data_IF_211438315818
#
_entry.id   IF_211438315818
#
_cell.length_a   1.000
_cell.length_b   1.000
_cell.length_c   1.000
_cell.angle_alpha   90.00
_cell.angle_beta   90.00
_cell.angle_gamma   90.00
#
_symmetry.space_group_name_H-M   'P 1'
#
loop_
_entity.id
_entity.type
_entity.pdbx_description
1 polymer ?
#
# COMPACT_ATOMS: atom_id res chain seq x y z
N UNK A 1 -14.74 -3.63 -8.85
CA UNK A 1 -15.23 -3.38 -7.94
C UNK A 1 -13.82 -2.32 -7.17
N UNK A 2 -14.28 -1.49 -6.54
CA UNK A 2 -13.36 -0.54 -6.31
C UNK A 2 -13.24 0.04 -4.66
N UNK A 3 -12.63 0.04 -3.57
CA UNK A 3 -12.67 0.52 -2.17
C UNK A 3 -12.77 2.17 -2.52
N UNK A 4 -13.23 3.06 -1.75
CA UNK A 4 -12.86 4.64 -1.28
C UNK A 4 -12.10 5.45 -0.97
N UNK A 5 -10.70 5.85 -0.73
CA UNK A 5 -9.70 6.23 -0.40
C UNK A 5 -10.41 7.26 0.52
N UNK A 6 -9.67 6.72 1.88
CA UNK A 6 -9.95 7.06 3.53
C UNK A 6 -9.15 7.93 4.01
N UNK A 7 -7.65 8.11 3.74
CA UNK A 7 -6.81 8.86 4.38
C UNK A 7 -6.36 10.03 3.65
N UNK A 8 -7.12 11.00 2.63
CA UNK A 8 -6.14 12.14 2.11
C UNK A 8 -6.38 13.67 2.74
N UNK A 9 -5.44 13.82 2.97
CA UNK A 9 -4.53 13.53 2.80
C UNK A 9 -3.99 12.21 4.12
N UNK A 10 -2.97 11.03 4.13
CA UNK A 10 -2.65 10.81 5.11
C UNK A 10 -2.16 11.23 6.71
N UNK A 11 -1.97 12.51 6.46
CA UNK A 11 -1.62 13.24 7.75
C UNK A 11 -2.00 14.68 7.58
N UNK A 12 -3.40 15.12 7.89
CA UNK A 12 -3.47 16.06 7.85
C UNK A 12 -3.41 17.44 9.04
N UNK A 13 -2.63 18.56 8.80
CA UNK A 13 -1.78 19.16 9.28
C UNK A 13 0.26 19.36 8.94
N UNK A 14 0.35 17.80 8.80
CA UNK A 14 1.76 17.76 8.64
C UNK A 14 2.15 17.63 6.88
N UNK A 15 0.81 17.43 6.31
CA UNK A 15 1.44 17.60 4.87
C UNK A 15 -0.13 18.20 4.04
N UNK A 16 0.43 18.29 2.29
CA UNK A 16 -0.53 18.90 1.54
C UNK A 16 -0.84 18.43 0.29
N UNK A 17 -1.66 17.43 0.42
CA UNK A 17 -2.12 16.56 -0.80
C UNK A 17 -2.84 17.49 -1.60
N UNK A 18 -3.05 16.75 -3.36
CA UNK A 18 -3.75 17.62 -4.52
C UNK A 18 -5.38 17.63 -4.31
N UNK A 19 -5.43 16.93 -3.08
CA UNK A 19 -7.09 16.79 -2.61
C UNK A 19 -7.03 16.65 -1.34
N UNK A 20 -8.56 16.53 -0.67
CA UNK A 20 -9.02 16.64 0.63
C UNK A 20 -10.27 15.83 0.81
N UNK A 21 -10.29 14.54 1.39
CA UNK A 21 -11.68 14.15 1.10
C UNK A 21 -12.21 14.37 2.90
N UNK A 22 -13.45 14.55 2.73
CA UNK A 22 -14.47 14.30 4.08
C UNK A 22 -15.60 13.54 3.75
N UNK A 23 -15.72 13.47 5.02
CA UNK A 23 -16.67 12.57 5.51
C UNK A 23 -18.24 12.41 4.94
N UNK A 24 -18.60 13.47 3.93
CA UNK A 24 -19.83 13.94 2.94
C UNK A 24 -18.99 13.27 1.87
N UNK A 25 -17.91 13.19 1.19
CA UNK A 25 -17.33 12.20 0.32
C UNK A 25 -17.46 11.01 0.36
N UNK A 26 -16.84 10.50 1.45
CA UNK A 26 -17.23 8.95 1.85
C UNK A 26 -18.48 8.40 1.71
N UNK A 27 -19.45 9.48 1.89
CA UNK A 27 -20.92 8.81 2.75
C UNK A 27 -21.89 9.04 0.99
N UNK A 28 -21.19 9.92 0.10
CA UNK A 28 -21.64 10.02 -1.41
C UNK A 28 -21.14 8.58 -1.95
N UNK A 29 -19.90 8.47 -2.15
CA UNK A 29 -19.17 7.07 -2.31
C UNK A 29 -19.36 6.02 -2.10
N UNK A 30 -20.13 5.69 -0.75
CA UNK A 30 -20.85 4.31 -0.75
C UNK A 30 -22.14 4.34 -1.27
N UNK A 31 -22.60 4.83 -2.06
CA UNK A 31 -23.76 5.37 -3.03
C UNK A 31 -23.88 4.76 -4.51
N UNK A 32 -22.18 4.55 -4.99
CA UNK A 32 -21.80 3.99 -5.93
C UNK A 32 -22.10 3.00 -6.41
N UNK A 33 -22.29 2.22 -7.56
CA UNK A 33 -22.43 1.02 -7.79
C UNK A 33 -20.98 0.17 -7.66
N UNK A 34 -20.53 1.13 -7.75
CA UNK A 34 -18.32 -0.39 -8.34
C UNK A 34 -17.55 0.59 -6.79
N UNK A 35 -18.32 0.31 -5.81
CA UNK A 35 -17.88 0.85 -4.46
C UNK A 35 -17.96 -0.12 -3.42
N UNK A 36 -17.11 -1.05 -2.95
CA UNK A 36 -17.33 -2.06 -1.95
C UNK A 36 -17.08 -2.04 -0.99
N UNK A 37 -16.44 -1.08 -0.49
CA UNK A 37 -15.82 -0.28 0.72
C UNK A 37 -15.51 0.94 0.95
N UNK A 38 -14.51 0.81 2.31
CA UNK A 38 -13.71 1.90 2.46
C UNK A 38 -12.51 1.41 2.58
N UNK A 39 -11.29 2.07 1.79
CA UNK A 39 -9.84 1.65 1.59
C UNK A 39 -9.54 1.64 3.14
N UNK A 40 -7.94 1.12 3.20
CA UNK A 40 -7.01 0.90 4.21
C UNK A 40 -7.04 2.05 5.12
N UNK A 41 -7.78 2.13 6.30
CA UNK A 41 -7.77 3.26 7.62
C UNK A 41 -6.43 3.46 7.98
N UNK A 42 -5.51 4.18 7.17
CA UNK A 42 -4.15 4.43 8.01
C UNK A 42 -3.83 4.89 8.96
N UNK A 43 -5.15 5.87 9.07
CA UNK A 43 -4.87 7.10 10.49
C UNK A 43 -5.09 6.03 11.75
N UNK A 44 -4.39 4.97 11.99
CA UNK A 44 -4.62 3.98 12.91
C UNK A 44 -4.66 4.50 14.26
N UNK A 45 -3.84 5.68 14.53
CA UNK A 45 -3.93 6.73 16.04
C UNK A 45 -5.28 7.38 16.02
N UNK A 46 -5.75 7.95 14.55
CA UNK A 46 -6.82 8.79 14.67
C UNK A 46 -8.64 7.61 15.24
N UNK A 47 -7.88 6.39 14.76
CA UNK A 47 -9.60 5.37 15.03
C UNK A 47 -9.28 4.86 16.46
N UNK A 48 -8.11 4.21 16.93
CA UNK A 48 -7.81 4.69 18.09
C UNK A 48 -8.31 5.51 19.34
N UNK A 49 -7.60 7.08 18.87
CA UNK A 49 -8.12 8.12 19.66
C UNK A 49 -10.16 8.33 19.38
N UNK A 50 -10.36 7.59 18.98
CA UNK A 50 -11.91 8.35 18.53
C UNK A 50 -12.11 9.80 17.62
N UNK A 51 -11.12 9.79 16.84
CA UNK A 51 -11.22 11.08 15.86
C UNK A 51 -12.09 11.16 14.99
N UNK A 52 -13.09 12.52 15.68
CA UNK A 52 -14.44 12.42 14.94
C UNK A 52 -14.68 12.06 13.20
N UNK A 53 -14.03 12.87 12.06
CA UNK A 53 -13.42 12.39 11.12
C UNK A 53 -13.41 10.84 10.43
N UNK A 54 -12.72 9.91 11.37
CA UNK A 54 -12.58 8.73 10.94
C UNK A 54 -13.61 7.86 11.85
N UNK A 55 -14.20 8.03 12.77
CA UNK A 55 -15.46 7.45 13.51
C UNK A 55 -16.92 7.92 12.25
N UNK A 56 -17.14 9.03 11.64
CA UNK A 56 -17.43 9.43 10.67
C UNK A 56 -17.70 8.77 9.45
N UNK A 57 -16.79 8.53 9.15
CA UNK A 57 -16.47 7.70 7.81
C UNK A 57 -16.52 5.91 8.07
N UNK A 58 -16.20 5.75 9.23
CA UNK A 58 -16.39 3.92 9.21
C UNK A 58 -17.66 4.09 9.72
N UNK A 59 -18.04 4.74 10.09
CA UNK A 59 -19.85 4.66 10.41
C UNK A 59 -20.37 4.83 9.30
N UNK A 60 -20.09 5.99 8.35
CA UNK A 60 -20.69 5.75 6.80
C UNK A 60 -20.59 4.44 6.11
N UNK A 61 -19.85 4.27 6.02
CA UNK A 61 -19.52 2.95 5.33
C UNK A 61 -20.29 1.34 6.00
N UNK A 62 -20.17 1.42 7.37
CA UNK A 62 -20.96 0.26 8.19
C UNK A 62 -22.38 0.15 7.75
N UNK A 63 -23.14 1.47 7.92
CA UNK A 63 -24.51 1.97 7.57
C UNK A 63 -24.96 1.52 5.96
N UNK A 64 -23.76 1.33 4.92
CA UNK A 64 -24.04 1.30 3.88
C UNK A 64 -23.67 -0.22 3.76
N UNK A 65 -23.44 -1.21 5.14
CA UNK A 65 -23.53 -2.26 4.38
C UNK A 65 -22.17 -2.80 3.72
N UNK A 66 -20.79 -1.87 3.60
CA UNK A 66 -20.11 -2.40 3.05
C UNK A 66 -18.54 -2.66 4.03
N UNK A 67 -17.22 -3.00 3.39
CA UNK A 67 -16.47 -3.48 4.41
C UNK A 67 -15.25 -1.81 4.68
N UNK A 68 -15.00 -2.23 5.68
CA UNK A 68 -14.14 -1.33 6.13
C UNK A 68 -12.86 -2.06 6.43
N UNK A 69 -11.62 -1.46 5.45
CA UNK A 69 -10.69 -1.55 5.04
C UNK A 69 -9.17 -1.28 5.94
N UNK A 70 -8.72 -1.89 6.52
CA UNK A 70 -7.46 -1.73 8.20
C UNK A 70 -6.37 -1.28 7.19
N UNK A 71 -5.55 -0.97 8.37
CA UNK A 71 -3.74 -0.56 8.01
C UNK A 71 -3.38 -0.11 9.48
N UNK A 72 -2.67 -1.30 10.06
CA UNK A 72 -2.22 -1.09 11.59
C UNK A 72 -0.76 -1.38 11.31
N UNK A 73 -0.21 -0.21 10.70
CA UNK A 73 1.54 -0.21 10.40
C UNK A 73 2.17 -0.26 12.39
N UNK A 74 1.43 0.05 12.78
CA UNK A 74 2.36 -0.35 14.62
C UNK A 74 2.50 -1.67 14.82
N UNK A 75 4.06 -1.77 15.40
CA UNK A 75 4.67 -2.93 16.23
C UNK A 75 3.67 -2.92 17.31
N UNK A 76 3.34 -1.96 17.92
CA UNK A 76 2.24 -2.67 19.18
C UNK A 76 0.83 -2.68 18.90
N UNK A 77 0.72 -4.02 19.13
CA UNK A 77 -0.95 -4.49 19.75
C UNK A 77 -1.30 -4.56 20.60
N UNK A 78 -0.85 -3.41 21.95
CA UNK A 78 -1.55 -3.49 22.84
C UNK A 78 -2.96 -2.54 22.63
N UNK A 79 -3.26 -1.79 23.57
CA UNK A 79 -4.91 -1.22 23.76
C UNK A 79 -5.00 -0.40 22.59
N UNK A 80 -4.04 0.55 21.67
CA UNK A 80 -4.29 0.96 20.78
C UNK A 80 -4.95 -0.18 19.65
N UNK A 81 -4.47 -0.86 19.19
CA UNK A 81 -4.44 -2.15 18.41
C UNK A 81 -5.92 -2.24 18.68
N UNK A 82 -6.30 -2.78 19.90
CA UNK A 82 -7.44 -3.42 19.78
C UNK A 82 -8.83 -2.23 19.99
N UNK A 83 -8.27 -0.93 20.22
CA UNK A 83 -9.34 -0.02 20.02
C UNK A 83 -9.43 0.18 18.67
N UNK A 84 -8.23 0.14 17.66
CA UNK A 84 -8.62 0.35 16.66
C UNK A 84 -9.51 -1.05 15.55
N UNK A 85 -9.53 -2.42 16.15
CA UNK A 85 -10.24 -3.16 16.12
C UNK A 85 -11.50 -2.95 16.28
N UNK A 86 -11.74 -2.21 17.49
CA UNK A 86 -12.82 -1.70 18.01
C UNK A 86 -13.87 -0.85 17.29
N UNK A 87 -12.96 0.02 16.58
CA UNK A 87 -13.38 1.31 15.73
C UNK A 87 -14.02 1.04 14.75
N UNK A 88 -14.06 -0.59 13.89
CA UNK A 88 -14.56 -0.81 12.66
C UNK A 88 -13.90 -1.32 11.49
N UNK A 89 -12.49 -1.50 11.30
CA UNK A 89 -11.69 -1.98 10.29
C UNK A 89 -11.65 -3.48 10.43
N UNK A 90 -11.90 -3.97 9.57
CA UNK A 90 -12.76 -5.90 9.10
C UNK A 90 -11.01 -6.20 8.71
N UNK A 91 -10.18 -5.61 8.26
CA UNK A 91 -8.66 -6.56 7.70
C UNK A 91 -7.62 -5.77 8.21
N UNK A 92 -6.55 -6.04 8.27
CA UNK A 92 -5.10 -6.08 7.68
C UNK A 92 -3.98 -6.54 7.00
N UNK A 93 -3.30 -5.70 6.36
CA UNK A 93 -2.11 -6.41 5.52
C UNK A 93 -0.39 -5.89 5.92
N UNK A 94 -0.83 -4.91 7.23
CA UNK A 94 0.61 -4.41 7.86
C UNK A 94 1.57 -5.56 8.61
N UNK A 95 0.79 -6.73 8.69
CA UNK A 95 1.51 -8.22 9.66
C UNK A 95 2.66 -8.30 8.89
N UNK A 96 3.81 -8.40 9.46
CA UNK A 96 5.30 -9.29 8.78
C UNK A 96 5.07 -10.49 10.20
N UNK A 97 5.53 -10.25 10.61
CA UNK A 97 5.37 -12.27 11.70
C UNK A 97 3.97 -12.90 11.69
N UNK A 98 4.91 -14.34 12.11
CA UNK A 98 3.37 -15.09 12.04
C UNK A 98 2.70 -14.65 13.61
N UNK A 99 3.14 -13.78 14.41
CA UNK A 99 2.31 -13.33 15.43
C UNK A 99 1.65 -12.08 15.01
N UNK A 100 1.93 -11.58 13.92
CA UNK A 100 0.95 -10.14 13.56
C UNK A 100 -0.50 -11.15 13.08
N UNK A 101 -0.12 -12.10 12.21
CA UNK A 101 -1.39 -12.75 11.86
C UNK A 101 -2.33 -13.35 12.66
N UNK A 102 -1.50 -13.68 13.82
CA UNK A 102 -2.51 -14.47 14.96
C UNK A 102 -2.81 -13.92 15.86
N UNK A 103 -2.22 -12.85 16.26
CA UNK A 103 -3.23 -11.17 17.04
C UNK A 103 -4.21 -10.48 16.20
N UNK A 104 -4.22 -10.35 14.90
CA UNK A 104 -5.23 -9.95 14.06
C UNK A 104 -6.23 -11.00 13.54
N UNK A 105 -6.35 -12.37 13.54
CA UNK A 105 -6.91 -13.23 13.79
C UNK A 105 -8.06 -13.73 14.83
N UNK A 106 -7.25 -13.15 15.82
CA UNK A 106 -7.95 -13.76 16.98
C UNK A 106 -8.26 -12.48 17.47
N UNK A 107 -8.16 -11.16 16.83
CA UNK A 107 -9.34 -10.08 17.23
C UNK A 107 -10.56 -10.45 16.06
N UNK A 108 -10.31 -11.13 15.23
CA UNK A 108 -11.56 -11.51 13.98
C UNK A 108 -11.39 -10.52 12.43
N UNK A 109 -10.24 -9.71 13.02
CA UNK A 109 -9.88 -10.04 11.33
C UNK A 109 -9.62 -10.56 10.62
N UNK A 110 -9.49 -10.10 8.90
CA UNK A 110 -8.98 -10.88 7.98
C UNK A 110 -7.37 -10.52 7.92
N UNK A 111 -6.86 -11.27 8.46
CA UNK A 111 -5.13 -10.96 7.58
C UNK A 111 -4.79 -11.42 6.08
N UNK A 112 -4.52 -10.35 5.73
CA UNK A 112 -4.08 -9.74 4.65
C UNK A 112 -2.82 -10.37 3.96
N UNK A 113 -2.13 -11.04 3.73
CA UNK A 113 -0.98 -11.80 3.42
C UNK A 113 -0.37 -11.50 2.12
N UNK A 114 0.59 -10.25 2.34
CA UNK A 114 0.94 -9.77 0.81
C UNK A 114 2.43 -10.46 0.71
N UNK A 115 2.42 -10.08 -0.75
CA UNK A 115 3.48 -10.57 -1.78
C UNK A 115 3.48 -9.30 -2.64
N UNK A 116 4.51 -8.56 -2.36
CA UNK A 116 4.51 -7.08 -3.56
C UNK A 116 5.89 -7.06 -4.00
N UNK A 117 6.28 -6.18 -4.54
CA UNK A 117 7.70 -5.77 -4.95
C UNK A 117 8.80 -5.60 -3.64
N UNK A 118 7.76 -5.10 -2.73
CA UNK A 118 9.31 -4.32 -1.45
C UNK A 118 8.56 -5.42 -0.21
N UNK A 119 7.11 -5.78 -0.61
CA UNK A 119 6.63 -6.93 0.52
C UNK A 119 6.64 -8.33 0.27
N UNK A 120 7.54 -8.90 1.59
CA UNK A 120 7.71 -10.48 1.09
C UNK A 120 6.78 -10.77 2.31
N UNK A 121 5.73 -10.97 2.66
CA UNK A 121 5.43 -11.19 4.15
C UNK A 121 4.68 -12.28 4.67
N UNK A 122 4.36 -12.51 3.14
CA UNK A 122 3.28 -13.91 3.17
C UNK A 122 4.10 -15.29 3.87
N UNK A 123 5.57 -15.46 3.73
CA UNK A 123 6.22 -16.36 3.92
C UNK A 123 6.36 -16.55 5.44
N UNK A 124 6.55 -15.49 6.33
CA UNK A 124 7.04 -15.53 7.58
C UNK A 124 5.16 -15.68 7.90
N UNK A 125 3.95 -14.89 7.76
CA UNK A 125 2.58 -15.18 8.00
C UNK A 125 1.80 -16.70 7.60
N UNK A 126 1.73 -17.40 6.74
CA UNK A 126 1.07 -18.28 6.62
C UNK A 126 1.30 -19.46 8.12
N UNK A 127 2.34 -19.14 8.87
CA UNK A 127 2.98 -19.91 9.66
C UNK A 127 1.87 -20.09 10.86
N UNK A 128 1.29 -19.13 10.70
CA UNK A 128 -0.40 -19.14 11.46
C UNK A 128 -1.05 -20.31 11.21
N UNK A 129 -1.19 -20.24 9.87
CA UNK A 129 -1.87 -21.72 9.08
C UNK A 129 -1.46 -23.14 9.08
N UNK A 130 0.21 -22.73 8.84
CA UNK A 130 0.53 -24.09 9.13
C UNK A 130 1.16 -24.94 10.06
N UNK A 131 1.52 -24.26 11.17
CA UNK A 131 2.13 -24.54 12.34
C UNK A 131 1.38 -24.22 13.47
N UNK A 132 0.41 -23.00 13.91
CA UNK A 132 -0.44 -23.05 14.34
C UNK A 132 -1.62 -23.57 14.22
N UNK A 133 -2.20 -23.81 13.31
CA UNK A 133 -3.35 -24.63 13.06
C UNK A 133 -4.65 -23.54 13.08
N UNK A 134 -4.21 -22.31 12.65
CA UNK A 134 -5.31 -21.14 12.25
C UNK A 134 -6.40 -21.33 10.85
N UNK A 135 -7.42 -21.27 11.06
CA UNK A 135 -8.49 -21.72 10.00
C UNK A 135 -8.18 -20.74 9.41
N UNK A 136 -7.73 -21.45 7.62
CA UNK A 136 -7.77 -20.50 6.53
C UNK A 136 -8.71 -19.76 5.95
N UNK A 137 -9.79 -19.92 6.37
CA UNK A 137 -10.90 -18.77 6.14
C UNK A 137 -10.75 -17.73 6.49
N UNK A 138 -10.01 -17.21 7.48
CA UNK A 138 -9.92 -15.91 8.06
C UNK A 138 -8.47 -15.45 7.23
N UNK A 139 -7.86 -16.00 6.43
CA UNK A 139 -6.76 -15.51 5.47
C UNK A 139 -7.20 -15.12 3.94
N UNK A 140 -6.28 -14.41 3.26
CA UNK A 140 -6.73 -13.21 2.47
C UNK A 140 -5.18 -13.22 1.76
N UNK A 141 -5.33 -13.44 0.37
CA UNK A 141 -3.62 -13.39 -0.29
C UNK A 141 -4.12 -11.99 -0.69
N UNK A 142 -3.07 -11.18 -0.64
CA UNK A 142 -2.79 -9.69 -1.41
C UNK A 142 -1.24 -9.48 -2.13
N UNK A 143 -1.51 -8.89 -3.10
CA UNK A 143 0.30 -8.00 -2.88
C UNK A 143 0.32 -6.69 -3.12
N UNK A 144 -0.71 -6.22 -2.02
CA UNK A 144 -0.37 -5.06 -1.68
C UNK A 144 0.38 -4.04 -3.29
N UNK A 145 1.04 -3.11 -2.80
CA UNK A 145 2.20 -2.51 -4.26
C UNK A 145 2.70 -3.40 -4.86
N UNK A 146 2.78 -3.52 -6.11
CA UNK A 146 3.63 -3.91 -7.22
C UNK A 146 4.24 -3.24 -8.40
N UNK A 147 5.37 -3.40 -8.30
CA UNK A 147 5.95 -2.52 -9.45
C UNK A 147 6.12 -2.88 -10.72
N UNK A 148 6.10 -2.09 -12.25
CA UNK A 148 5.66 -2.71 -13.04
C UNK A 148 6.54 -4.10 -13.82
N UNK A 149 7.97 -3.72 -13.15
CA UNK A 149 8.99 -4.59 -13.93
C UNK A 149 8.34 -6.69 -12.95
N UNK A 150 8.12 -6.52 -11.67
CA UNK A 150 7.38 -7.38 -11.25
C UNK A 150 6.28 -7.77 -12.20
N UNK A 151 5.30 -7.36 -12.22
CA UNK A 151 4.11 -7.80 -12.70
C UNK A 151 4.51 -8.40 -14.25
N UNK A 152 5.22 -8.15 -15.11
CA UNK A 152 5.76 -8.04 -16.50
C UNK A 152 6.55 -9.66 -15.94
N UNK A 153 7.61 -9.43 -15.02
CA UNK A 153 8.69 -10.88 -15.00
C UNK A 153 8.56 -11.59 -14.52
N UNK A 154 7.80 -11.85 -13.11
CA UNK A 154 7.52 -12.63 -12.36
C UNK A 154 5.32 -12.89 -11.97
N UNK A 155 4.89 -11.95 -12.47
CA UNK A 155 3.58 -12.37 -12.15
C UNK A 155 2.56 -11.38 -11.25
N UNK A 156 1.41 -11.39 -10.94
CA UNK A 156 0.55 -10.87 -9.95
C UNK A 156 0.05 -11.76 -8.72
N UNK A 157 -1.15 -11.50 -8.69
CA UNK A 157 -1.54 -12.47 -7.85
C UNK A 157 -1.53 -13.74 -7.95
N UNK A 158 -1.69 -14.41 -9.38
CA UNK A 158 -1.03 -15.57 -9.29
C UNK A 158 0.31 -16.02 -8.36
N UNK A 159 1.36 -15.04 -8.78
CA UNK A 159 2.90 -15.41 -8.03
C UNK A 159 2.97 -15.33 -6.89
N UNK A 160 1.67 -15.13 -6.21
CA UNK A 160 1.35 -14.53 -4.80
C UNK A 160 0.85 -16.48 -4.53
N UNK A 161 0.11 -16.38 -4.73
CA UNK A 161 -1.15 -17.82 -5.02
C UNK A 161 0.41 -19.11 -4.79
N UNK A 162 1.04 -19.25 -6.18
CA UNK A 162 2.22 -20.19 -5.99
C UNK A 162 3.42 -20.08 -5.18
N UNK A 163 3.80 -18.55 -4.22
CA UNK A 163 4.65 -18.76 -3.45
C UNK A 163 4.08 -19.21 -2.38
N UNK A 164 2.28 -18.38 -1.17
CA UNK A 164 2.25 -19.34 -0.80
C UNK A 164 1.92 -20.95 -0.59
N UNK A 165 2.05 -21.58 -1.89
CA UNK A 165 2.11 -22.89 -1.96
C UNK A 165 3.05 -23.69 -1.58
N UNK A 166 4.45 -22.69 -1.97
CA UNK A 166 5.90 -23.51 -2.26
C UNK A 166 6.34 -23.04 -0.61
N UNK A 167 5.47 -22.59 0.21
CA UNK A 167 5.73 -22.37 1.50
C UNK A 167 4.98 -23.06 2.42
N UNK A 168 4.57 -23.81 1.90
CA UNK A 168 3.59 -25.36 2.44
C UNK A 168 1.86 -25.22 2.55
N UNK A 169 1.57 -23.92 2.20
CA UNK A 169 -0.19 -24.32 1.97
C UNK A 169 -0.38 -25.50 0.71
N UNK A 170 -1.18 -26.10 1.27
CA UNK A 170 -2.20 -27.12 0.52
C UNK A 170 -2.73 -25.92 -0.88
N UNK A 171 -2.33 -26.40 -2.04
CA UNK A 171 -3.11 -25.79 -3.09
C UNK A 171 -4.49 -25.06 -2.73
N UNK A 172 -5.69 -26.02 -2.73
CA UNK A 172 -6.98 -25.61 -2.37
C UNK A 172 -6.83 -24.52 -1.38
N UNK A 173 -6.28 -24.24 -0.59
CA UNK A 173 -6.10 -23.71 0.51
C UNK A 173 -5.60 -22.22 -0.08
N UNK A 174 -4.50 -21.83 -0.87
CA UNK A 174 -4.16 -20.83 -1.45
C UNK A 174 -5.14 -20.44 -1.79
N UNK A 175 -5.97 -21.26 -2.70
CA UNK A 175 -6.82 -20.99 -3.87
C UNK A 175 -8.12 -20.30 -3.43
N UNK A 176 -8.42 -21.16 -2.13
CA UNK A 176 -9.69 -20.17 -1.40
C UNK A 176 -9.12 -18.98 -1.04
N UNK A 177 -7.97 -18.86 -0.04
CA UNK A 177 -7.66 -17.47 0.39
C UNK A 177 -7.52 -16.52 -0.77
N UNK A 178 -7.67 -16.44 -2.21
CA UNK A 178 -7.03 -15.73 -2.91
C UNK A 178 -8.70 -15.58 -3.90
N UNK A 179 -9.77 -16.24 -3.75
CA UNK A 179 -10.81 -16.60 -4.41
C UNK A 179 -12.05 -16.34 -3.15
N UNK A 180 -12.75 -17.47 -2.85
CA UNK A 180 -13.79 -17.75 -1.59
C UNK A 180 -13.43 -16.47 -0.62
N UNK A 181 -12.27 -16.31 0.12
CA UNK A 181 -12.29 -15.81 1.25
C UNK A 181 -12.43 -14.05 0.83
N UNK A 182 -11.34 -13.71 -0.01
CA UNK A 182 -11.87 -12.34 -0.93
C UNK A 182 -13.30 -11.75 -0.93
N UNK A 183 -13.91 -12.78 -1.88
CA UNK A 183 -15.12 -12.51 -2.20
C UNK A 183 -16.11 -12.49 -0.99
N UNK A 184 -16.05 -13.16 -0.25
CA UNK A 184 -16.66 -12.88 1.05
C UNK A 184 -16.56 -11.93 2.15
N UNK A 185 -15.01 -11.66 2.48
CA UNK A 185 -14.63 -10.55 2.79
C UNK A 185 -15.31 -9.21 2.51
N UNK A 186 -15.23 -9.06 1.01
CA UNK A 186 -15.86 -7.96 0.34
C UNK A 186 -17.51 -8.33 0.21
N UNK A 187 -18.28 -9.02 0.45
CA UNK A 187 -19.46 -9.20 0.49
C UNK A 187 -19.87 -9.74 -1.05
N UNK A 188 -18.92 -10.04 -1.78
CA UNK A 188 -19.42 -10.46 -3.10
C UNK A 188 -19.79 -11.71 -3.52
N UNK A 189 -19.70 -12.85 -2.59
CA UNK A 189 -19.98 -14.31 -2.47
C UNK A 189 -20.57 -14.77 -3.68
N UNK A 190 -21.99 -13.71 -3.59
CA UNK A 190 -22.73 -14.09 -4.57
C UNK A 190 -22.44 -13.58 -5.87
N UNK A 191 -21.65 -13.06 -6.33
CA UNK A 191 -20.88 -12.35 -7.64
C UNK A 191 -20.02 -13.65 -7.76
N UNK A 192 -19.08 -13.38 -7.32
CA UNK A 192 -17.74 -14.08 -7.40
C UNK A 192 -17.23 -15.16 -6.50
N UNK A 193 -15.39 -15.47 -6.78
CA UNK A 193 -15.02 -16.09 -5.90
C UNK A 193 -15.48 -17.31 -5.68
N UNK A 194 -16.12 -18.33 -6.74
CA UNK A 194 -16.10 -19.55 -6.68
C UNK A 194 -17.19 -19.95 -7.83
N UNK A 195 -17.02 -21.49 -7.85
CA UNK A 195 -17.62 -21.97 -9.08
C UNK A 195 -18.91 -22.59 -8.79
N UNK A 196 -20.01 -21.77 -8.50
CA UNK A 196 -21.04 -21.91 -8.47
C UNK A 196 -22.34 -21.48 -8.99
N UNK A 197 -23.64 -21.89 -9.46
CA UNK A 197 -24.56 -21.85 -10.12
C UNK A 197 -25.02 -20.10 -9.60
N UNK A 198 -25.47 -19.61 -10.86
CA UNK A 198 -25.51 -18.01 -10.12
C UNK A 198 -24.99 -16.87 -10.17
N UNK A 199 -23.37 -17.24 -10.60
CA UNK A 199 -21.92 -16.53 -10.52
C UNK A 199 -21.76 -16.15 -11.69
N UNK A 200 -20.29 -15.10 -11.79
CA UNK A 200 -19.85 -14.77 -12.81
C UNK A 200 -19.02 -15.99 -13.42
N UNK A 201 -18.92 -16.39 -14.51
CA UNK A 201 -18.25 -17.57 -15.22
C UNK A 201 -16.81 -17.16 -15.49
N UNK A 202 -15.75 -16.35 -13.99
CA UNK A 202 -14.69 -16.36 -13.80
C UNK A 202 -13.85 -17.18 -13.43
N UNK A 203 -13.03 -17.79 -14.22
CA UNK A 203 -12.20 -19.25 -13.71
C UNK A 203 -10.98 -19.43 -14.42
N UNK A 204 -10.30 -20.15 -13.97
CA UNK A 204 -8.90 -20.43 -14.81
C UNK A 204 -9.05 -22.30 -15.44
N UNK A 205 -8.57 -22.67 -16.19
CA UNK A 205 -8.17 -24.02 -16.36
C UNK A 205 -6.73 -24.45 -16.15
N UNK A 206 -6.37 -25.35 -15.26
CA UNK A 206 -5.19 -25.24 -14.91
C UNK A 206 -4.38 -26.66 -14.77
N UNK A 207 -3.98 -27.14 -15.26
CA UNK A 207 -3.40 -28.53 -15.72
C UNK A 207 -2.47 -29.10 -14.45
N UNK A 208 -1.80 -27.92 -13.78
CA UNK A 208 -0.97 -28.48 -12.13
C UNK A 208 -1.27 -27.58 -11.29
N UNK A 209 -2.12 -28.51 -10.27
CA UNK A 209 -2.56 -27.25 -9.02
C UNK A 209 -1.01 -27.02 -8.09
N UNK A 210 0.07 -27.96 -8.12
CA UNK A 210 0.71 -27.51 -7.16
C UNK A 210 2.25 -26.52 -7.71
N UNK A 211 1.94 -26.62 -9.47
CA UNK A 211 2.49 -25.49 -9.29
C UNK A 211 1.92 -24.14 -9.92
N UNK A 212 0.46 -24.65 -10.22
CA UNK A 212 -0.75 -23.65 -10.64
C UNK A 212 -0.76 -23.18 -12.01
N UNK A 213 -0.19 -24.38 -13.07
CA UNK A 213 -0.11 -24.14 -14.03
C UNK A 213 -1.38 -23.96 -15.02
N UNK A 214 -1.22 -22.33 -15.96
CA UNK A 214 -2.75 -22.04 -15.97
C UNK A 214 -2.55 -22.04 -17.23
N UNK A 215 -3.46 -22.52 -18.13
CA UNK A 215 -3.40 -23.45 -19.27
C UNK A 215 -4.74 -22.47 -20.06
N UNK A 216 -5.81 -21.80 -19.33
CA UNK A 216 -6.63 -21.01 -20.32
C UNK A 216 -7.68 -20.19 -19.03
N UNK A 217 -7.57 -18.58 -19.56
CA UNK A 217 -8.23 -17.78 -18.58
C UNK A 217 -9.88 -17.50 -19.41
N UNK A 218 -10.47 -17.55 -17.88
CA UNK A 218 -12.54 -17.39 -19.20
C UNK A 218 -12.64 -16.11 -17.60
N UNK A 219 -13.36 -15.12 -18.27
CA UNK A 219 -13.52 -13.93 -17.31
C UNK A 219 -15.59 -14.28 -18.24
N UNK A 220 -16.32 -13.83 -17.13
CA UNK A 220 -17.67 -13.76 -17.48
C UNK A 220 -18.12 -14.31 -18.79
N UNK A 221 -18.11 -16.05 -18.56
CA UNK A 221 -18.13 -16.63 -19.57
C UNK A 221 -17.11 -17.47 -21.21
N UNK A 222 -16.40 -16.06 -21.04
CA UNK A 222 -15.73 -15.59 -22.40
C UNK A 222 -14.13 -16.21 -22.24
N UNK A 223 -13.31 -17.12 -23.02
CA UNK A 223 -11.75 -17.24 -22.88
C UNK A 223 -11.15 -15.87 -23.04
N UNK A 224 -10.21 -15.34 -22.21
CA UNK A 224 -9.89 -14.49 -22.57
C UNK A 224 -7.71 -14.46 -22.92
N UNK A 225 -7.50 -15.67 -22.32
CA UNK A 225 -6.57 -16.26 -22.54
C UNK A 225 -5.70 -17.59 -23.08
N UNK A 226 -5.01 -17.95 -23.76
CA UNK A 226 -4.54 -19.15 -23.73
C UNK A 226 -3.06 -19.49 -23.72
N UNK A 227 -1.95 -20.34 -23.18
CA UNK A 227 -0.57 -20.74 -23.23
C UNK A 227 -0.25 -19.55 -22.55
N UNK A 228 -0.60 -18.35 -22.07
CA UNK A 228 -0.04 -17.28 -21.57
C UNK A 228 -0.08 -16.38 -22.29
N UNK A 229 -0.99 -16.53 -23.25
CA UNK A 229 -1.41 -15.34 -24.42
C UNK A 229 -2.75 -14.61 -24.11
N UNK A 230 -3.14 -13.45 -24.16
CA UNK A 230 -4.52 -12.77 -24.44
C UNK A 230 -4.78 -13.02 -25.97
N UNK A 231 -6.30 -13.72 -26.04
CA UNK A 231 -6.90 -13.98 -27.66
C UNK A 231 -7.49 -12.65 -27.40
N UNK A 232 -7.92 -11.63 -26.84
CA UNK A 232 -8.89 -10.52 -26.48
C UNK A 232 -8.05 -9.08 -27.12
N UNK A 233 -8.80 -8.36 -27.57
CA UNK A 233 -8.01 -6.89 -27.54
C UNK A 233 -8.46 -5.87 -25.95
N UNK A 234 -7.47 -5.74 -25.83
CA UNK A 234 -8.09 -4.68 -24.89
C UNK A 234 -7.56 -2.90 -24.60
N UNK A 235 -8.84 -2.70 -25.10
CA UNK A 235 -8.66 -1.62 -25.99
C UNK A 235 -8.22 -0.20 -24.95
N UNK A 236 -6.87 0.37 -25.14
CA UNK A 236 -6.51 1.65 -24.11
C UNK A 236 -7.60 2.68 -23.72
N UNK A 237 -7.66 2.53 -22.65
CA UNK A 237 -8.61 4.09 -21.76
C UNK A 237 -8.31 5.14 -21.84
N UNK A 238 -8.97 5.91 -21.80
CA UNK A 238 -8.94 7.49 -22.73
C UNK A 238 -9.08 8.20 -21.09
N UNK A 239 -7.58 8.85 -20.79
CA UNK A 239 -8.08 9.28 -19.49
C UNK A 239 -8.18 10.81 -19.82
N UNK A 240 -8.90 11.52 -18.93
CA UNK A 240 -9.79 12.51 -19.33
C UNK A 240 -8.46 13.46 -18.90
N UNK A 241 -8.35 14.60 -19.63
CA UNK A 241 -7.17 15.90 -19.88
C UNK A 241 -6.83 16.56 -18.30
N UNK A 242 -7.93 15.83 -17.08
CA UNK A 242 -7.38 16.37 -15.44
C UNK A 242 -6.64 15.35 -15.27
N UNK A 243 -6.36 14.18 -15.81
CA UNK A 243 -5.62 13.14 -15.21
C UNK A 243 -4.37 13.14 -15.65
N UNK A 244 -4.06 13.98 -16.70
CA UNK A 244 -2.72 14.60 -16.94
C UNK A 244 -2.28 15.72 -17.25
N UNK A 245 -0.90 15.80 -17.31
CA UNK A 245 -0.26 17.15 -17.04
C UNK A 245 -0.89 17.97 -15.38
N UNK A 246 -0.56 16.76 -14.59
CA UNK A 246 -0.40 17.04 -12.97
C UNK A 246 0.70 17.96 -12.34
N UNK A 247 1.89 17.84 -13.31
CA UNK A 247 2.69 18.72 -12.62
C UNK A 247 2.94 20.12 -12.39
N UNK A 248 2.37 21.05 -11.59
CA UNK A 248 1.98 22.44 -11.32
C UNK A 248 3.14 22.86 -10.41
N UNK A 249 4.36 23.27 -11.18
CA UNK A 249 5.05 23.78 -10.05
C UNK A 249 5.04 25.70 -10.10
N UNK A 250 4.31 26.35 -11.12
CA UNK A 250 3.95 27.56 -11.09
C UNK A 250 5.23 28.82 -11.76
N UNK A 251 6.34 28.19 -11.21
CA UNK A 251 8.16 28.72 -11.74
C UNK A 251 8.77 27.64 -12.13
N UNK A 252 9.75 27.98 -12.50
CA UNK A 252 11.48 26.96 -12.67
C UNK A 252 11.85 27.18 -11.51
N UNK A 253 12.43 25.56 -11.08
CA UNK A 253 13.48 25.46 -10.02
C UNK A 253 14.99 25.35 -10.57
N UNK A 254 15.54 25.70 -9.83
CA UNK A 254 16.88 26.34 -9.67
C UNK A 254 17.75 25.65 -8.79
N UNK A 255 19.06 25.19 -9.04
CA UNK A 255 20.16 24.74 -8.12
C UNK A 255 19.96 24.94 -6.86
N UNK A 256 20.06 26.68 -6.92
CA UNK A 256 20.11 27.05 -5.50
C UNK A 256 18.35 27.11 -4.14
N UNK A 257 17.54 26.59 -5.20
CA UNK A 257 15.59 26.13 -4.68
C UNK A 257 16.31 24.54 -3.76
N UNK A 258 17.69 23.89 -3.70
CA UNK A 258 17.89 22.54 -3.04
C UNK A 258 18.49 23.01 -1.99
N UNK A 259 19.28 24.41 -2.27
CA UNK A 259 20.29 24.47 -1.09
C UNK A 259 19.91 24.54 0.28
N UNK A 260 21.02 24.00 1.51
CA UNK A 260 20.49 23.71 2.84
C UNK A 260 21.31 25.08 3.30
N UNK A 261 21.12 26.02 3.76
CA UNK A 261 22.04 27.11 4.46
C UNK A 261 22.76 26.49 5.87
N UNK A 262 24.15 27.00 6.10
CA UNK A 262 24.05 26.56 7.39
C UNK A 262 24.21 28.13 7.79
N UNK A 263 23.97 27.80 9.71
CA UNK A 263 23.87 28.89 10.47
C UNK A 263 25.53 29.84 10.13
N UNK A 264 25.45 31.02 10.05
CA UNK A 264 26.42 32.02 10.01
C UNK A 264 27.92 31.67 10.53
N UNK A 265 29.29 31.48 10.13
CA UNK A 265 30.10 31.16 10.61
C UNK A 265 30.57 29.64 11.26
N UNK A 266 29.37 29.00 10.76
CA UNK A 266 29.49 27.20 11.29
C UNK A 266 30.11 26.96 10.44
N UNK A 267 31.25 25.60 10.82
CA UNK A 267 31.71 25.05 9.99
C UNK A 267 30.98 23.63 9.90
N UNK A 268 30.76 22.94 11.08
CA UNK A 268 29.63 22.02 11.17
C UNK A 268 28.25 21.85 11.54
N UNK A 269 27.49 21.47 11.53
CA UNK A 269 26.27 21.48 11.99
C UNK A 269 25.69 20.13 12.26
N UNK A 270 24.82 20.02 13.42
CA UNK A 270 24.36 18.83 13.92
C UNK A 270 22.69 18.71 13.41
N UNK A 271 22.24 17.66 12.59
CA UNK A 271 20.98 17.32 11.91
C UNK A 271 20.34 16.76 11.90
N UNK A 272 18.76 16.46 12.13
CA UNK A 272 18.25 15.16 11.58
C UNK A 272 18.16 14.64 10.44
N UNK A 273 18.45 13.49 10.44
CA UNK A 273 18.42 12.71 9.28
C UNK A 273 17.39 11.29 9.22
N UNK A 274 16.83 11.14 8.34
CA UNK A 274 15.76 10.21 8.08
C UNK A 274 16.08 8.97 7.69
N UNK A 275 16.46 8.07 8.45
CA UNK A 275 17.17 6.77 8.19
C UNK A 275 16.04 5.38 7.29
N UNK A 276 16.14 5.32 6.73
CA UNK A 276 15.82 4.29 5.74
C UNK A 276 15.85 2.75 6.21
N UNK A 277 14.54 2.17 6.44
CA UNK A 277 14.84 0.43 6.52
C UNK A 277 14.47 -0.23 5.16
N UNK A 278 15.61 -1.06 4.85
CA UNK A 278 15.34 -1.71 3.60
C UNK A 278 13.77 -2.56 3.95
N UNK A 279 12.85 -2.59 2.60
CA UNK A 279 11.59 -3.31 2.73
C UNK A 279 10.55 -2.82 3.68
N UNK A 280 10.62 -1.70 4.20
CA UNK A 280 9.80 -1.49 5.35
C UNK A 280 9.42 -0.31 5.49
N UNK A 281 7.85 0.43 5.79
CA UNK A 281 7.65 1.98 5.68
C UNK A 281 8.11 2.31 6.81
N UNK A 282 8.31 2.05 7.64
CA UNK A 282 9.21 2.80 9.21
C UNK A 282 10.21 3.39 8.88
N UNK A 283 10.61 4.56 9.00
CA UNK A 283 11.69 5.11 9.08
C UNK A 283 12.55 5.21 10.53
N UNK A 284 13.84 5.38 10.68
CA UNK A 284 14.26 5.84 11.99
C UNK A 284 14.84 7.54 12.04
N UNK A 285 14.78 8.01 12.99
CA UNK A 285 14.84 9.29 13.31
C UNK A 285 16.69 9.57 13.82
N UNK A 286 17.39 9.61 12.76
CA UNK A 286 18.74 9.58 13.79
C UNK A 286 19.24 11.28 13.40
N UNK A 287 20.24 11.29 13.66
CA UNK A 287 21.18 12.15 14.06
C UNK A 287 22.90 12.14 13.05
N UNK A 288 22.99 13.85 12.77
CA UNK A 288 24.71 13.24 11.91
C UNK A 288 25.05 14.71 12.26
N UNK A 289 26.24 14.55 12.70
CA UNK A 289 26.99 16.07 12.53
C UNK A 289 27.58 16.14 10.94
N UNK A 290 27.14 17.04 10.16
CA UNK A 290 27.33 17.62 9.05
C UNK A 290 28.85 18.77 8.75
N UNK A 291 29.59 18.51 8.10
CA UNK A 291 30.30 19.74 7.43
C UNK A 291 29.69 20.70 7.05
N UNK A 292 30.25 21.87 7.36
CA UNK A 292 29.74 23.37 6.39
C UNK A 292 30.86 23.47 5.21
N UNK A 293 30.13 23.92 3.84
CA UNK A 293 31.12 24.27 2.15
C UNK A 293 30.42 25.11 1.79
N UNK A 294 31.05 26.30 2.09
CA UNK A 294 30.39 27.91 1.03
C UNK A 294 29.46 28.47 1.75
N UNK A 295 29.03 28.02 3.06
CA UNK A 295 28.28 28.06 3.84
C UNK A 295 26.57 27.17 3.47
N UNK A 296 27.00 26.29 2.89
CA UNK A 296 25.82 25.35 2.62
C UNK A 296 26.36 24.01 3.61
N UNK A 297 25.09 23.58 4.40
CA UNK A 297 25.85 22.43 4.77
C UNK A 297 25.60 21.21 3.83
N UNK A 298 26.85 20.48 3.93
CA UNK A 298 27.22 19.66 3.01
C UNK A 298 26.68 17.92 3.31
N UNK A 299 26.08 16.78 2.38
CA UNK A 299 26.17 15.89 2.49
C UNK A 299 27.09 15.07 2.93
N UNK A 300 27.12 14.17 3.91
CA UNK A 300 28.48 13.24 4.21
C UNK A 300 28.17 11.24 3.55
N UNK A 301 28.96 11.48 1.86
CA UNK A 301 29.29 10.16 1.22
C UNK A 301 29.79 8.80 1.96
N UNK A 302 30.50 9.50 3.07
CA UNK A 302 31.75 8.42 3.45
C UNK A 302 30.30 7.53 4.82
N UNK A 303 29.35 8.48 5.54
CA UNK A 303 28.70 7.90 6.50
C UNK A 303 27.32 7.74 5.38
N UNK A 304 26.88 7.80 4.43
CA UNK A 304 25.48 7.21 3.41
C UNK A 304 24.34 8.47 4.17
N UNK A 305 24.99 9.40 4.20
CA UNK A 305 24.13 10.79 4.16
C UNK A 305 23.82 11.47 3.09
N UNK A 306 22.73 11.23 2.30
CA UNK A 306 22.61 12.34 1.31
C UNK A 306 21.77 13.35 1.15
N UNK A 307 21.22 14.02 0.32
CA UNK A 307 20.04 15.13 0.71
C UNK A 307 18.78 14.59 0.08
N UNK A 308 17.53 15.09 0.74
CA UNK A 308 16.06 14.40 -0.26
C UNK A 308 15.47 16.42 0.09
N UNK A 309 15.04 15.88 -1.01
CA UNK A 309 14.21 17.42 -1.41
C UNK A 309 12.72 17.02 -1.46
N UNK A 310 11.45 17.86 -1.39
CA UNK A 310 10.07 17.59 -1.50
C UNK A 310 9.85 18.85 -1.88
N UNK A 311 9.38 18.59 -3.32
CA UNK A 311 8.90 19.71 -4.03
C UNK A 311 7.24 19.82 -4.42
N UNK A 312 6.94 20.79 -4.00
CA UNK A 312 5.11 20.96 -3.96
C UNK A 312 4.62 21.02 -5.51
N UNK A 313 3.85 20.21 -6.08
CA UNK A 313 3.55 20.24 -7.45
C UNK A 313 2.40 20.42 -8.10
N UNK A 314 1.34 20.55 -6.85
CA UNK A 314 -0.27 19.92 -7.01
C UNK A 314 -0.52 22.21 -6.78
N UNK A 315 -0.17 22.96 -6.21
CA UNK A 315 -0.63 23.87 -6.42
C UNK A 315 -0.38 25.14 -7.20
N UNK A 316 0.87 24.66 -7.43
CA UNK A 316 1.26 25.64 -8.52
C UNK A 316 2.44 26.32 -7.45
N UNK A 317 3.24 26.11 -6.49
CA UNK A 317 3.89 26.95 -5.58
C UNK A 317 5.69 26.91 -5.86
N UNK A 318 5.42 24.84 -6.29
CA UNK A 318 7.05 24.97 -6.56
C UNK A 318 7.63 24.94 -5.54
N UNK A 319 7.55 25.30 -3.73
CA UNK A 319 7.81 25.29 -2.91
C UNK A 319 8.80 23.41 -2.92
N UNK A 320 9.98 23.89 -2.64
CA UNK A 320 11.08 22.89 -1.93
C UNK A 320 11.20 23.15 -0.45
N UNK A 321 10.89 21.83 0.00
CA UNK A 321 11.30 21.62 1.59
C UNK A 321 12.23 21.00 1.63
N UNK A 322 14.40 20.96 2.09
CA UNK A 322 14.99 20.33 2.01
C UNK A 322 15.46 19.53 3.55
N UNK A 323 15.95 18.47 3.38
CA UNK A 323 16.54 17.74 4.33
C UNK A 323 17.84 16.73 3.93
N UNK A 324 18.00 15.53 5.05
CA UNK A 324 18.79 14.62 4.75
C UNK A 324 18.20 13.04 5.34
N UNK A 325 18.68 12.32 4.28
CA UNK A 325 18.46 10.63 4.09
C UNK A 325 19.59 10.12 4.12
N UNK A 326 19.55 8.76 4.84
CA UNK A 326 20.95 7.86 4.80
C UNK A 326 19.93 6.56 4.56
N UNK A 327 20.71 5.18 4.53
CA UNK A 327 20.52 3.92 3.69
C UNK A 327 20.39 4.04 2.24
N UNK A 328 20.86 4.83 1.46
CA UNK A 328 20.97 4.28 -0.10
C UNK A 328 22.12 3.88 -0.73
N UNK A 329 23.06 3.98 0.21
CA UNK A 329 24.56 3.67 -0.54
C UNK A 329 25.05 4.48 -1.64
N UNK A 330 24.96 5.44 -1.87
CA UNK A 330 25.21 6.01 -3.20
C UNK A 330 26.48 6.99 -3.34
N UNK A 331 27.52 5.43 -3.92
CA UNK A 331 28.54 6.19 -3.77
C UNK A 331 29.28 6.53 -4.90
N UNK A 332 28.11 7.08 -6.36
CA UNK A 332 28.56 7.86 -6.97
C UNK A 332 27.81 9.60 -7.32
N UNK A 333 27.85 10.16 -7.94
CA UNK A 333 27.40 11.42 -8.45
C UNK A 333 26.09 11.18 -8.61
N UNK A 334 24.81 11.17 -8.60
CA UNK A 334 23.82 10.83 -9.14
C UNK A 334 22.43 11.80 -7.96
N UNK A 335 21.49 11.83 -8.87
CA UNK A 335 19.90 12.20 -7.92
C UNK A 335 18.75 11.43 -9.10
N UNK A 336 17.68 11.07 -8.09
CA UNK A 336 16.64 10.26 -8.49
C UNK A 336 15.91 11.45 -8.15
N UNK A 337 15.08 11.35 -8.92
CA UNK A 337 13.41 12.40 -9.07
C UNK A 337 12.30 11.84 -9.53
N UNK A 338 10.99 11.39 -8.41
CA UNK A 338 9.87 10.83 -8.91
C UNK A 338 8.95 11.82 -8.25
N UNK A 339 7.38 11.58 -9.07
CA UNK A 339 6.26 11.98 -8.61
C UNK A 339 5.64 11.07 -7.90
N UNK A 340 6.08 9.99 -7.71
CA UNK A 340 5.65 9.05 -7.08
C UNK A 340 6.03 9.40 -5.60
N UNK A 341 5.50 9.53 -4.63
CA UNK A 341 6.07 9.54 -3.37
C UNK A 341 4.84 9.41 -2.14
N UNK A 342 4.17 8.47 -1.68
CA UNK A 342 3.10 8.13 -0.87
C UNK A 342 3.04 9.05 0.49
N UNK A 343 1.73 9.35 0.09
CA UNK A 343 0.57 9.38 -0.06
C UNK A 343 0.30 11.19 -0.78
N UNK A 344 0.68 11.71 -0.43
CA UNK A 344 0.23 13.45 -1.04
C UNK A 344 1.24 13.38 -2.60
N UNK A 345 1.71 12.31 -2.72
CA UNK A 345 2.85 12.22 -4.66
C UNK A 345 3.25 13.76 -5.06
N UNK A 346 3.77 14.48 -3.65
CA UNK A 346 4.66 15.33 -4.48
C UNK A 346 5.91 14.90 -4.85
N UNK A 347 7.14 15.97 -5.61
CA UNK A 347 8.14 15.21 -6.08
C UNK A 347 9.58 15.41 -5.42
#
# INVERSE_FOLDING_TARGET
HVQMPSCVPSAPGLENAGAQLTAEDVAEAMTWENIIGLGEVMNFPGVAGNDPLMVTEIAATAKAGKTVGGHYASRDLGLPFHGYVAGGPEDDHEGTAMEDAVARVRQGMKAMLRLGSAWYDVASQIRAVTEKGLDPRNFILCTDDSHSGTLVEDGHMDRVVRHAIAQGLKPVTAIQMATLNTAQHFRLEREIGSITPGRLADFLIVSDLATLAIDEVFARGVRLAKGGRLEVEIPPYDYPARARNTVRLGRKLKAADFDIAAPEGANEVRVRVIGVIENQAPTRALEADLGVADGLVAMDRENDVCQIALVERHRGTGGVTNGFVSGFGYMKDCALASTVAHDSHHM
#
